data_IF_560786371404
#
_entry.id   IF_560786371404
#
_cell.length_a   1.000
_cell.length_b   1.000
_cell.length_c   1.000
_cell.angle_alpha   90.00
_cell.angle_beta   90.00
_cell.angle_gamma   90.00
#
_symmetry.space_group_name_H-M   'P 1'
#
loop_
_entity.id
_entity.type
_entity.pdbx_description
1 polymer ?
#
# COMPACT_ATOMS: atom_id res chain seq x y z
N UNK A 1 22.94 -6.94 51.89
CA UNK A 1 21.52 -7.52 51.48
C UNK A 1 21.01 -6.54 50.51
N UNK A 2 21.73 -5.45 50.04
CA UNK A 2 21.71 -4.75 48.47
C UNK A 2 22.35 -4.94 47.31
N UNK A 3 23.62 -5.99 47.36
CA UNK A 3 24.13 -6.59 46.41
C UNK A 3 23.71 -6.92 45.29
N UNK A 4 22.20 -8.19 46.29
CA UNK A 4 21.79 -9.14 45.11
C UNK A 4 20.48 -8.48 44.24
N UNK A 5 19.84 -7.40 44.40
CA UNK A 5 19.00 -6.41 43.43
C UNK A 5 19.52 -5.96 42.62
N UNK A 6 20.67 -5.11 42.47
CA UNK A 6 21.68 -4.72 41.55
C UNK A 6 21.81 -5.74 40.04
N UNK A 7 22.16 -7.07 41.03
CA UNK A 7 22.75 -7.93 40.10
C UNK A 7 21.35 -8.49 39.02
N UNK A 8 20.30 -8.65 39.95
CA UNK A 8 19.05 -8.85 39.32
C UNK A 8 18.43 -8.16 37.99
N UNK A 9 18.55 -6.53 38.61
CA UNK A 9 18.37 -5.84 37.09
C UNK A 9 19.29 -5.67 36.07
N UNK A 10 20.31 -6.27 36.10
CA UNK A 10 21.43 -6.61 35.12
C UNK A 10 21.33 -7.34 34.11
N UNK A 11 20.53 -8.61 34.44
CA UNK A 11 20.28 -9.24 33.27
C UNK A 11 18.83 -8.94 32.38
N UNK A 12 19.26 -8.95 31.07
CA UNK A 12 18.15 -8.22 30.07
C UNK A 12 17.23 -9.36 29.99
N UNK A 13 16.63 -10.16 30.47
CA UNK A 13 15.64 -11.05 30.51
C UNK A 13 14.87 -10.37 31.61
N UNK A 14 14.98 -9.47 32.37
CA UNK A 14 14.14 -8.99 33.30
C UNK A 14 13.38 -7.61 33.26
N UNK A 15 14.04 -6.77 32.03
CA UNK A 15 13.31 -6.21 31.35
C UNK A 15 12.79 -6.75 29.78
N UNK A 16 13.43 -7.68 28.97
CA UNK A 16 12.56 -8.36 27.58
C UNK A 16 11.40 -8.99 27.75
N UNK A 17 11.16 -9.65 29.33
CA UNK A 17 9.99 -10.74 29.43
C UNK A 17 8.97 -9.58 29.68
N UNK A 18 8.84 -8.59 30.42
CA UNK A 18 7.49 -7.52 30.74
C UNK A 18 7.24 -6.96 29.86
N UNK A 19 8.52 -6.81 28.78
CA UNK A 19 8.19 -5.61 27.74
C UNK A 19 7.52 -6.75 26.61
N UNK A 20 7.56 -7.92 26.33
CA UNK A 20 7.34 -8.62 25.54
C UNK A 20 5.69 -9.09 25.90
N UNK A 21 5.57 -9.10 27.16
CA UNK A 21 4.13 -10.20 27.45
C UNK A 21 3.24 -8.60 27.80
N UNK A 22 3.85 -7.77 27.80
CA UNK A 22 3.03 -5.58 27.85
C UNK A 22 2.89 -5.93 26.33
N UNK A 23 3.55 -6.21 25.13
CA UNK A 23 3.36 -5.98 23.49
C UNK A 23 2.17 -7.22 23.21
N UNK A 24 2.40 -8.38 23.98
CA UNK A 24 1.43 -9.30 23.49
C UNK A 24 0.03 -9.08 24.12
N UNK A 25 -0.13 -8.80 24.95
CA UNK A 25 -1.77 -7.92 26.03
C UNK A 25 -2.22 -6.74 24.79
N UNK A 26 -1.38 -5.88 24.24
CA UNK A 26 -1.86 -4.65 23.26
C UNK A 26 -2.61 -5.50 22.04
N UNK A 27 -1.46 -6.22 21.71
CA UNK A 27 -1.76 -7.16 20.68
C UNK A 27 -3.29 -8.11 21.12
N UNK A 28 -3.67 -8.69 22.01
CA UNK A 28 -4.87 -9.60 22.61
C UNK A 28 -5.69 -8.47 22.32
N UNK A 29 -5.68 -7.43 23.11
CA UNK A 29 -6.70 -6.41 23.34
C UNK A 29 -7.07 -6.32 21.81
N UNK A 30 -6.02 -5.48 21.21
CA UNK A 30 -6.55 -4.57 20.26
C UNK A 30 -7.01 -5.46 18.95
N UNK A 31 -6.65 -6.91 19.07
CA UNK A 31 -7.66 -7.85 18.58
C UNK A 31 -8.88 -7.84 18.67
N UNK A 32 -8.98 -7.68 19.86
CA UNK A 32 -10.47 -8.01 20.59
C UNK A 32 -11.37 -6.64 20.38
N UNK A 33 -10.90 -5.41 20.09
CA UNK A 33 -11.21 -4.56 19.92
C UNK A 33 -11.89 -4.13 18.52
N UNK A 34 -11.20 -4.70 17.87
CA UNK A 34 -11.26 -5.01 16.01
C UNK A 34 -12.70 -5.56 15.88
N UNK A 35 -12.97 -6.80 16.79
CA UNK A 35 -14.46 -7.63 16.20
C UNK A 35 -15.73 -6.83 16.53
N UNK A 36 -15.56 -5.20 16.87
CA UNK A 36 -16.48 -4.27 17.82
C UNK A 36 -16.86 -3.06 17.00
N UNK A 37 -15.90 -2.66 15.87
CA UNK A 37 -15.65 -1.69 15.10
C UNK A 37 -17.45 -1.80 14.09
N UNK A 38 -18.22 -0.72 14.34
CA UNK A 38 -19.27 -0.80 13.67
C UNK A 38 -18.40 0.15 12.51
N UNK A 39 -18.63 -0.52 11.24
CA UNK A 39 -18.07 0.60 9.48
C UNK A 39 -18.88 1.84 9.79
N UNK A 40 -17.92 2.79 9.36
CA UNK A 40 -18.58 4.12 9.59
C UNK A 40 -19.46 4.10 8.02
N UNK A 41 -20.46 5.02 8.32
CA UNK A 41 -21.20 5.43 7.40
C UNK A 41 -21.04 6.44 6.88
N UNK A 42 -20.68 6.42 5.89
CA UNK A 42 -20.12 7.88 4.54
C UNK A 42 -20.96 8.23 3.45
N UNK A 43 -20.89 9.81 3.42
CA UNK A 43 -21.82 10.44 2.40
C UNK A 43 -20.99 10.63 0.92
N UNK A 44 -19.98 10.04 1.09
CA UNK A 44 -19.19 10.21 -0.34
C UNK A 44 -19.03 12.30 -0.79
N UNK A 45 -18.76 12.69 0.01
CA UNK A 45 -19.29 14.31 -0.69
C UNK A 45 -18.05 14.66 0.51
N UNK A 46 -17.45 15.73 -0.22
CA UNK A 46 -16.14 16.71 -0.30
C UNK A 46 -14.97 15.45 0.29
N UNK A 47 -14.52 15.72 2.15
CA UNK A 47 -13.51 14.77 2.67
C UNK A 47 -14.32 13.51 3.10
N UNK A 48 -15.53 13.23 3.05
CA UNK A 48 -16.32 12.56 3.70
C UNK A 48 -16.19 11.32 2.75
N UNK A 49 -15.18 10.22 3.15
CA UNK A 49 -15.06 9.25 2.44
C UNK A 49 -13.93 8.23 2.90
N UNK A 50 -13.85 7.13 2.72
CA UNK A 50 -12.91 6.40 3.45
C UNK A 50 -11.30 6.46 3.18
N UNK A 51 -10.62 6.47 4.01
CA UNK A 51 -8.77 6.55 3.33
C UNK A 51 -8.57 5.02 2.64
N UNK A 52 -9.38 4.47 2.73
CA UNK A 52 -9.29 2.85 2.38
C UNK A 52 -10.09 2.71 1.92
N UNK A 53 -9.67 1.60 0.46
CA UNK A 53 -11.12 1.34 -0.46
C UNK A 53 -11.54 0.48 0.39
N UNK A 54 -12.74 -0.05 0.75
CA UNK A 54 -13.64 -1.08 1.02
C UNK A 54 -13.36 -2.31 0.67
N UNK A 55 -12.21 -3.51 1.04
CA UNK A 55 -12.31 -4.88 0.47
C UNK A 55 -13.14 -5.70 1.47
N UNK A 56 -13.83 -6.40 1.00
CA UNK A 56 -14.16 -7.64 1.48
C UNK A 56 -13.44 -8.26 2.26
N UNK A 57 -13.04 -9.44 3.30
CA UNK A 57 -12.28 -10.13 3.72
C UNK A 57 -11.60 -10.58 2.95
N UNK A 58 -10.50 -10.54 2.27
CA UNK A 58 -9.71 -11.26 1.38
C UNK A 58 -8.54 -12.67 2.09
N UNK A 59 -8.81 -13.82 1.42
CA UNK A 59 -7.75 -14.42 1.55
C UNK A 59 -6.34 -14.24 1.48
N UNK A 60 -5.37 -14.43 2.72
CA UNK A 60 -3.94 -14.36 2.25
C UNK A 60 -3.57 -15.38 1.15
N UNK A 61 -2.97 -15.15 0.46
CA UNK A 61 -2.00 -15.83 -0.96
C UNK A 61 -0.70 -15.75 -0.82
N UNK A 62 -0.17 -16.70 -0.98
CA UNK A 62 1.12 -16.91 -0.96
C UNK A 62 1.60 -15.73 -2.03
N UNK A 63 3.03 -15.30 -1.99
CA UNK A 63 3.36 -14.10 -3.17
C UNK A 63 4.76 -14.84 -3.05
N UNK A 64 4.74 -15.24 -5.06
CA UNK A 64 6.19 -15.96 -5.09
C UNK A 64 6.60 -14.68 -5.89
N UNK A 65 8.00 -14.33 -5.68
CA UNK A 65 8.97 -13.14 -6.11
C UNK A 65 9.72 -13.95 -7.15
N UNK A 66 9.52 -13.81 -8.77
CA UNK A 66 10.08 -14.32 -10.06
C UNK A 66 10.40 -13.05 -10.78
N UNK A 67 11.92 -13.41 -10.95
CA UNK A 67 12.74 -12.24 -12.31
C UNK A 67 11.80 -12.48 -13.41
N UNK A 68 10.94 -11.71 -13.94
CA UNK A 68 10.25 -12.02 -14.92
C UNK A 68 10.99 -11.16 -16.52
N UNK A 69 11.51 -12.14 -17.18
CA UNK A 69 11.76 -11.31 -18.50
C UNK A 69 10.62 -10.39 -19.20
N UNK A 70 9.34 -10.84 -19.33
CA UNK A 70 8.26 -10.17 -19.54
C UNK A 70 7.98 -8.96 -19.15
N UNK A 71 8.54 -8.59 -17.88
CA UNK A 71 8.78 -7.05 -17.35
C UNK A 71 9.76 -6.00 -17.11
N UNK A 72 10.38 -6.70 -18.68
CA UNK A 72 12.02 -5.86 -18.63
C UNK A 72 11.43 -4.63 -19.34
N UNK A 73 12.74 -3.31 -18.82
CA UNK A 73 12.55 -2.34 -19.49
C UNK A 73 13.24 -2.32 -21.19
N UNK A 74 12.04 -2.40 -21.91
CA UNK A 74 12.85 -2.74 -23.10
C UNK A 74 11.19 -2.43 -24.06
N UNK A 75 11.62 -1.99 -25.32
CA UNK A 75 10.65 -1.71 -26.61
C UNK A 75 9.65 -2.88 -26.72
N UNK A 76 9.82 -4.27 -26.76
CA UNK A 76 9.58 -5.36 -27.49
C UNK A 76 8.86 -5.88 -25.76
N UNK A 77 8.64 -5.17 -24.79
CA UNK A 77 8.17 -5.68 -23.30
C UNK A 77 7.43 -4.90 -23.09
N UNK A 78 7.19 -3.66 -23.85
CA UNK A 78 6.20 -2.19 -23.31
C UNK A 78 4.71 -2.55 -23.19
N UNK A 79 4.07 -3.03 -24.16
CA UNK A 79 3.05 -3.96 -24.21
C UNK A 79 2.43 -4.91 -23.06
N UNK A 80 3.10 -5.67 -22.64
CA UNK A 80 3.19 -6.34 -21.19
C UNK A 80 2.65 -5.51 -19.97
N UNK A 81 3.38 -4.17 -19.96
CA UNK A 81 3.11 -3.39 -18.96
C UNK A 81 1.83 -3.00 -19.42
N UNK A 82 1.60 -2.30 -20.16
CA UNK A 82 0.20 -1.81 -20.30
C UNK A 82 -0.67 -3.29 -20.22
N UNK A 83 -0.68 -3.84 -21.01
CA UNK A 83 -1.72 -5.20 -20.46
C UNK A 83 -1.66 -5.90 -19.21
N UNK A 84 -1.11 -5.48 -18.67
CA UNK A 84 -1.26 -6.08 -16.92
C UNK A 84 -1.73 -4.60 -15.92
N UNK A 85 -2.13 -3.74 -16.64
CA UNK A 85 -2.81 -2.18 -15.71
C UNK A 85 -4.60 -3.46 -15.38
N UNK A 86 -4.58 -2.40 -14.68
CA UNK A 86 -6.09 -3.15 -14.16
C UNK A 86 -7.47 -2.36 -15.16
N UNK A 87 -8.96 -3.20 -15.30
CA UNK A 87 -9.40 -2.85 -15.99
C UNK A 87 -10.09 -1.13 -15.47
N UNK A 88 -10.41 -0.48 -16.52
CA UNK A 88 -10.89 0.75 -16.13
C UNK A 88 -9.45 1.50 -16.03
N UNK A 89 -8.20 1.18 -15.67
CA UNK A 89 -7.16 2.43 -15.17
C UNK A 89 -7.55 2.02 -13.32
N UNK A 90 -8.55 1.45 -13.06
CA UNK A 90 -8.59 1.08 -11.43
C UNK A 90 -9.37 2.24 -11.00
N UNK A 91 -10.15 2.83 -11.56
CA UNK A 91 -11.50 3.75 -11.72
C UNK A 91 -12.85 3.01 -10.53
N UNK A 92 -12.86 3.02 -9.55
CA UNK A 92 -14.12 2.96 -8.76
C UNK A 92 -15.35 4.18 -8.53
N UNK A 93 -16.49 3.84 -8.47
CA UNK A 93 -17.87 4.25 -7.99
C UNK A 93 -17.81 3.60 -6.88
N UNK A 94 -17.82 4.91 -6.26
CA UNK A 94 -18.32 4.78 -4.62
C UNK A 94 -19.53 5.79 -4.31
N UNK A 95 -20.34 5.30 -3.28
CA UNK A 95 -21.43 6.29 -2.30
C UNK A 95 -22.84 6.16 -3.39
N UNK A 96 -23.87 7.02 -2.80
CA UNK A 96 -25.03 6.73 -3.48
C UNK A 96 -24.69 7.73 -5.32
N UNK A 97 -24.06 8.51 -5.12
CA UNK A 97 -24.24 9.67 -6.66
C UNK A 97 -22.74 9.04 -7.51
N UNK A 98 -22.41 7.58 -7.03
CA UNK A 98 -21.96 6.66 -7.99
C UNK A 98 -20.27 8.06 -8.04
N UNK A 99 -19.87 8.92 -7.64
CA UNK A 99 -18.83 9.33 -7.25
C UNK A 99 -16.93 8.49 -7.70
N UNK A 100 -16.20 9.21 -8.91
CA UNK A 100 -15.00 8.29 -9.03
C UNK A 100 -13.93 8.48 -8.00
N UNK A 101 -13.42 7.42 -7.77
CA UNK A 101 -12.47 7.51 -6.99
C UNK A 101 -11.15 6.85 -7.86
N UNK A 102 -9.84 7.39 -8.02
CA UNK A 102 -8.69 6.11 -8.31
C UNK A 102 -8.00 5.76 -6.97
N UNK A 103 -8.01 4.51 -7.27
CA UNK A 103 -7.57 3.29 -5.69
C UNK A 103 -5.76 3.63 -6.41
N UNK A 104 -5.46 4.39 -5.04
CA UNK A 104 -3.35 4.71 -4.81
C UNK A 104 -2.88 3.45 -5.62
N UNK A 105 -2.84 2.75 -5.70
CA UNK A 105 -2.54 1.09 -5.84
C UNK A 105 -2.50 1.03 -7.35
N UNK A 106 -3.65 1.40 -8.02
CA UNK A 106 -3.87 1.34 -9.49
C UNK A 106 -2.98 2.57 -10.23
N UNK A 107 -3.16 3.94 -9.56
CA UNK A 107 -2.62 4.51 -9.75
C UNK A 107 -0.65 4.72 -9.74
N UNK A 108 -0.70 4.34 -8.67
CA UNK A 108 1.21 3.69 -8.71
C UNK A 108 1.12 3.07 -9.43
N UNK A 109 0.36 1.94 -10.36
CA UNK A 109 1.31 1.09 -11.50
C UNK A 109 0.55 1.29 -12.84
N UNK A 110 -0.33 2.15 -12.68
CA UNK A 110 0.03 3.07 -14.13
C UNK A 110 1.54 4.29 -13.88
N UNK A 111 1.62 4.79 -12.99
CA UNK A 111 3.17 5.65 -13.31
C UNK A 111 4.05 4.68 -13.57
N UNK A 112 4.35 4.03 -13.09
CA UNK A 112 5.28 3.04 -13.07
C UNK A 112 5.44 2.21 -14.71
N UNK A 113 3.99 1.77 -15.42
CA UNK A 113 3.86 1.92 -16.90
C UNK A 113 4.55 3.08 -17.16
N UNK A 114 4.42 4.07 -17.23
CA UNK A 114 4.67 5.52 -17.73
C UNK A 114 6.29 5.74 -18.03
N UNK A 115 6.66 5.27 -16.84
CA UNK A 115 8.22 5.45 -16.45
C UNK A 115 8.43 4.38 -17.27
N UNK A 116 8.26 3.64 -17.05
CA UNK A 116 9.03 2.30 -17.86
C UNK A 116 8.81 2.26 -19.86
N UNK A 117 7.68 2.87 -19.69
CA UNK A 117 7.78 3.05 -21.41
C UNK A 117 8.62 4.26 -21.71
N UNK A 118 9.00 5.24 -21.47
CA UNK A 118 9.83 6.34 -21.03
C UNK A 118 11.02 6.19 -21.58
N UNK A 119 11.33 5.41 -20.15
CA UNK A 119 12.69 4.75 -20.49
C UNK A 119 13.07 3.68 -21.57
N UNK A 120 12.30 2.83 -22.13
CA UNK A 120 12.09 2.17 -23.15
C UNK A 120 12.08 2.47 -24.45
N UNK A 121 11.25 3.73 -24.56
CA UNK A 121 10.74 3.96 -25.91
C UNK A 121 11.69 5.40 -26.17
N UNK A 122 12.58 6.26 -25.37
CA UNK A 122 13.56 6.85 -25.76
C UNK A 122 12.58 8.61 -25.54
N UNK A 123 13.46 9.76 -25.98
CA UNK A 123 12.51 10.96 -25.11
C UNK A 123 11.06 11.30 -25.20
N UNK A 124 10.80 11.49 -24.26
CA UNK A 124 9.31 12.00 -23.98
C UNK A 124 8.96 13.08 -25.26
N UNK A 125 7.02 13.14 -25.64
CA UNK A 125 6.91 13.94 -26.54
C UNK A 125 6.91 15.66 -25.47
N UNK A 126 6.86 16.49 -25.93
CA UNK A 126 6.53 17.57 -25.05
C UNK A 126 4.78 17.53 -24.85
N UNK A 127 3.79 16.76 -25.08
CA UNK A 127 2.62 16.77 -24.41
C UNK A 127 2.71 15.54 -23.41
N UNK A 128 3.82 14.70 -23.56
CA UNK A 128 4.00 13.60 -22.51
C UNK A 128 4.52 14.38 -21.05
N UNK A 129 5.65 15.16 -21.55
CA UNK A 129 6.33 15.69 -19.96
C UNK A 129 5.40 16.24 -19.01
N UNK A 130 4.42 17.20 -19.41
CA UNK A 130 3.57 17.45 -18.04
C UNK A 130 3.01 16.58 -17.26
N UNK A 131 2.57 15.27 -17.94
CA UNK A 131 1.88 13.79 -16.98
C UNK A 131 3.64 13.00 -16.43
N UNK A 132 3.97 13.06 -17.06
CA UNK A 132 5.46 12.55 -16.36
C UNK A 132 5.96 13.04 -15.31
N UNK A 133 5.82 14.49 -15.04
CA UNK A 133 6.53 15.94 -14.05
C UNK A 133 5.20 14.98 -13.18
N UNK A 134 3.99 14.80 -13.71
CA UNK A 134 2.86 14.38 -12.43
C UNK A 134 3.15 12.88 -11.44
N UNK A 135 3.35 12.16 -12.43
CA UNK A 135 4.18 10.51 -12.04
C UNK A 135 5.61 10.92 -10.99
N UNK A 136 6.41 11.56 -11.57
CA UNK A 136 7.75 11.80 -10.71
C UNK A 136 7.46 12.96 -9.06
N UNK A 137 6.47 13.80 -9.23
CA UNK A 137 6.08 14.41 -8.00
C UNK A 137 5.57 13.36 -7.14
N UNK A 138 4.48 12.77 -7.84
CA UNK A 138 3.35 11.51 -6.81
C UNK A 138 4.72 10.63 -6.66
N UNK A 139 5.78 9.93 -6.89
CA UNK A 139 6.40 9.28 -5.96
C UNK A 139 7.18 10.20 -4.93
N UNK A 140 7.78 11.28 -5.18
CA UNK A 140 8.36 11.97 -4.08
C UNK A 140 7.71 11.93 -2.37
N UNK A 141 6.51 11.46 -2.78
CA UNK A 141 5.94 12.47 -1.47
C UNK A 141 5.49 10.71 -0.26
#
# INVERSE_FOLDING_TARGET
>A
MWSNLVAITSKPQFIVIPLTLLNVLIIALSLTTRATHHEPTYSYIGDDFPAKFPLPPINTVELTLEESWRFRIANETVDTWWDNLPVDFGYVRLGPEHRIFAVSMFHQHHCLFLITQSLAKGPLTPHDTPHMQHCMNYLRA
#
